data_IF_379301559941
#
_entry.id   IF_379301559941
#
_cell.length_a   1.000
_cell.length_b   1.000
_cell.length_c   1.000
_cell.angle_alpha   90.00
_cell.angle_beta   90.00
_cell.angle_gamma   90.00
#
_symmetry.space_group_name_H-M   'P 1'
#
loop_
_entity.id
_entity.type
_entity.pdbx_description
1 polymer ?
#
# COMPACT_ATOMS: atom_id res chain seq x y z
N UNK A 1 22.51 27.49 -0.84
CA UNK A 1 22.32 26.01 -1.50
C UNK A 1 22.53 25.49 -0.66
N UNK A 2 21.85 24.32 -0.39
CA UNK A 2 21.70 23.63 1.01
C UNK A 2 22.87 22.60 0.95
N UNK A 3 22.97 22.45 2.22
CA UNK A 3 24.46 21.73 2.13
C UNK A 3 25.11 20.97 3.22
N UNK A 4 23.56 20.52 4.03
CA UNK A 4 23.56 19.61 5.01
C UNK A 4 24.41 19.78 5.85
N UNK A 5 25.04 20.64 6.13
CA UNK A 5 26.10 21.03 7.71
C UNK A 5 25.57 22.02 8.14
N UNK A 6 25.47 23.56 7.67
CA UNK A 6 24.77 24.13 8.39
C UNK A 6 23.07 23.93 8.29
N UNK A 7 22.23 25.01 9.57
CA UNK A 7 21.12 24.95 9.48
C UNK A 7 20.09 26.00 8.71
N UNK A 8 19.73 25.79 7.36
CA UNK A 8 19.24 26.63 6.54
C UNK A 8 18.21 27.42 7.20
N UNK A 9 18.52 28.66 7.47
CA UNK A 9 17.55 29.54 7.87
C UNK A 9 16.42 30.13 7.54
N UNK A 10 16.11 29.99 5.89
CA UNK A 10 15.24 30.42 5.13
C UNK A 10 14.56 29.02 5.24
N UNK A 11 14.59 27.82 5.15
CA UNK A 11 14.14 26.90 5.46
C UNK A 11 12.71 26.65 6.52
N UNK A 12 11.65 27.54 6.39
CA UNK A 12 10.47 27.66 7.06
C UNK A 12 10.07 26.08 7.33
N UNK A 13 10.66 25.36 7.82
CA UNK A 13 10.03 23.55 8.53
C UNK A 13 8.92 23.83 9.01
N UNK A 14 8.44 24.91 9.70
CA UNK A 14 7.02 24.83 9.87
C UNK A 14 5.64 24.93 9.01
N UNK A 15 5.21 23.46 9.27
CA UNK A 15 3.64 22.95 8.36
C UNK A 15 3.36 24.26 8.19
N UNK A 16 2.07 24.91 7.54
CA UNK A 16 1.51 25.97 7.53
C UNK A 16 0.52 26.05 8.55
N UNK A 17 -0.30 26.97 9.23
CA UNK A 17 -1.11 26.87 10.34
C UNK A 17 -2.37 26.09 9.48
N UNK A 18 -3.16 25.43 10.84
CA UNK A 18 -4.55 24.95 10.50
C UNK A 18 -5.73 26.26 10.44
N UNK A 19 -5.88 26.79 9.01
CA UNK A 19 -7.02 28.13 9.77
C UNK A 19 -8.05 27.73 9.97
N UNK A 20 -8.60 26.17 9.32
CA UNK A 20 -10.36 25.46 9.43
C UNK A 20 -9.79 24.25 9.00
N UNK A 21 -10.72 23.38 9.92
CA UNK A 21 -10.51 21.64 9.66
C UNK A 21 -9.54 21.14 10.62
N UNK A 22 -9.23 19.62 9.91
CA UNK A 22 -7.93 18.93 10.74
C UNK A 22 -7.05 18.49 9.59
N UNK A 23 -5.67 19.01 10.03
CA UNK A 23 -4.22 18.78 9.27
C UNK A 23 -3.79 17.41 9.82
N UNK A 24 -3.57 16.16 9.17
CA UNK A 24 -2.74 15.22 9.45
C UNK A 24 -1.56 15.64 8.85
N UNK A 25 -0.30 15.10 9.66
CA UNK A 25 1.19 14.68 9.24
C UNK A 25 1.94 13.64 9.04
N UNK A 26 2.35 13.23 8.00
CA UNK A 26 2.90 11.56 8.14
C UNK A 26 4.55 11.81 7.79
N UNK A 27 5.38 12.40 8.43
CA UNK A 27 6.64 12.26 8.50
C UNK A 27 7.21 10.80 8.21
N UNK A 28 7.82 10.52 6.67
CA UNK A 28 8.76 9.95 6.12
C UNK A 28 10.03 10.25 6.31
N UNK A 29 11.39 9.25 7.37
CA UNK A 29 12.53 9.72 7.54
C UNK A 29 13.17 8.72 6.32
N UNK A 30 13.76 9.37 5.40
CA UNK A 30 14.67 8.67 4.63
C UNK A 30 15.98 8.77 4.83
N UNK A 31 16.69 8.03 4.58
CA UNK A 31 18.14 8.36 4.02
C UNK A 31 18.50 8.43 3.43
N UNK A 32 19.77 9.93 3.33
CA UNK A 32 20.52 10.22 1.97
C UNK A 32 21.69 9.48 1.58
N UNK A 33 21.96 8.23 2.34
CA UNK A 33 22.78 7.25 1.89
C UNK A 33 22.25 5.80 2.14
N UNK A 34 22.35 4.41 1.40
CA UNK A 34 21.72 3.62 1.72
C UNK A 34 22.14 3.16 3.03
N UNK A 35 21.06 3.03 3.85
CA UNK A 35 21.37 1.84 5.03
C UNK A 35 21.12 0.50 4.38
N UNK A 36 22.01 -0.29 4.82
CA UNK A 36 22.67 -1.43 5.02
C UNK A 36 23.34 -1.61 3.39
N UNK A 37 24.10 -1.19 3.26
CA UNK A 37 24.56 -1.34 1.46
C UNK A 37 24.98 -2.79 0.80
N UNK A 38 24.80 -3.85 1.66
CA UNK A 38 25.16 -5.25 0.76
C UNK A 38 23.39 -5.66 0.57
N UNK A 39 22.66 -5.09 1.51
CA UNK A 39 21.23 -5.16 1.17
C UNK A 39 20.61 -3.97 -0.03
N UNK A 40 21.15 -2.77 0.01
CA UNK A 40 20.88 -2.24 -0.79
C UNK A 40 21.72 -2.75 -2.47
N UNK A 41 22.90 -3.27 -2.64
CA UNK A 41 23.70 -3.92 -3.61
C UNK A 41 22.64 -4.73 -3.75
N UNK A 42 21.93 -5.47 -2.86
CA UNK A 42 21.22 -7.05 -3.83
C UNK A 42 19.75 -6.58 -4.23
N UNK A 43 19.39 -5.31 -3.54
CA UNK A 43 18.28 -4.71 -4.01
C UNK A 43 18.27 -4.37 -5.65
N UNK A 44 19.58 -3.67 -6.03
CA UNK A 44 20.22 -3.57 -6.93
C UNK A 44 19.65 -4.68 -8.38
N UNK A 45 20.31 -5.94 -7.78
CA UNK A 45 20.70 -7.13 -8.81
C UNK A 45 19.07 -7.37 -9.07
N UNK A 46 18.33 -7.83 -7.88
CA UNK A 46 17.03 -8.49 -7.45
C UNK A 46 16.31 -7.42 -7.33
N UNK A 47 15.58 -6.61 -8.28
CA UNK A 47 14.10 -5.20 -8.01
C UNK A 47 13.20 -6.76 -7.79
N UNK A 48 12.42 -5.57 -6.06
CA UNK A 48 11.66 -6.00 -5.65
C UNK A 48 10.24 -6.24 -6.69
N UNK A 49 10.06 -7.15 -6.93
CA UNK A 49 8.28 -7.50 -7.38
C UNK A 49 7.47 -6.74 -6.70
N UNK A 50 6.49 -5.76 -6.55
CA UNK A 50 5.57 -5.25 -5.77
C UNK A 50 4.31 -6.32 -5.65
N UNK A 51 3.87 -6.67 -4.66
CA UNK A 51 2.71 -7.12 -5.18
C UNK A 51 1.50 -6.39 -5.56
N UNK A 52 0.72 -7.00 -6.33
CA UNK A 52 -0.74 -6.33 -6.89
C UNK A 52 -1.08 -5.77 -6.22
N UNK A 53 -1.99 -4.09 -6.81
CA UNK A 53 -2.84 -3.31 -6.16
C UNK A 53 -3.90 -3.94 -5.65
N UNK A 54 -4.34 -3.62 -4.45
CA UNK A 54 -5.65 -3.92 -3.89
C UNK A 54 -6.79 -4.53 -4.48
N UNK A 55 -7.19 -3.62 -5.83
CA UNK A 55 -8.14 -3.29 -6.45
C UNK A 55 -8.13 -4.70 -7.51
N UNK A 56 -7.11 -5.47 -7.34
CA UNK A 56 -6.73 -6.36 -8.55
C UNK A 56 -6.91 -7.78 -7.34
N UNK A 57 -7.70 -8.63 -7.56
CA UNK A 57 -8.09 -9.89 -6.88
C UNK A 57 -7.57 -11.16 -7.47
N UNK A 58 -6.57 -11.45 -6.77
CA UNK A 58 -5.48 -12.89 -6.81
C UNK A 58 -5.58 -13.21 -6.13
N UNK A 59 -5.04 -14.91 -6.36
CA UNK A 59 -3.80 -15.88 -5.15
C UNK A 59 -2.95 -15.62 -5.22
N UNK A 60 -2.09 -15.51 -4.29
CA UNK A 60 -0.76 -14.82 -4.21
C UNK A 60 -0.04 -15.97 -3.77
N UNK A 61 -0.10 -17.14 -3.50
CA UNK A 61 0.13 -18.63 -3.40
C UNK A 61 -0.55 -19.65 -3.69
N UNK A 62 -0.16 -20.83 -4.50
CA UNK A 62 -0.20 -21.58 -5.20
C UNK A 62 -1.15 -22.25 -4.00
N UNK A 63 -1.04 -22.71 -2.74
CA UNK A 63 -1.89 -23.55 -1.32
C UNK A 63 -3.50 -22.63 -1.38
N UNK A 64 -3.41 -21.20 -1.92
CA UNK A 64 -4.62 -20.62 -1.36
C UNK A 64 -6.15 -21.47 -1.23
N UNK A 65 -6.50 -22.06 -2.61
CA UNK A 65 -7.84 -23.09 -2.95
C UNK A 65 -7.70 -23.98 -1.32
N UNK A 66 -6.18 -24.59 -0.99
CA UNK A 66 -6.32 -25.67 -0.17
C UNK A 66 -6.60 -25.03 1.27
N UNK A 67 -5.89 -24.00 1.40
CA UNK A 67 -6.09 -23.28 2.99
C UNK A 67 -7.19 -22.95 3.08
N UNK A 68 -8.10 -22.14 1.93
CA UNK A 68 -9.56 -21.89 2.33
C UNK A 68 -10.62 -23.05 2.35
N UNK A 69 -10.29 -23.92 1.61
CA UNK A 69 -11.21 -25.86 2.23
C UNK A 69 -10.82 -25.92 3.38
N UNK A 70 -9.63 -25.13 4.04
CA UNK A 70 -9.41 -26.48 5.27
C UNK A 70 -9.50 -25.35 6.67
N UNK A 71 -10.32 -23.93 5.57
CA UNK A 71 -11.28 -23.35 6.87
C UNK A 71 -9.92 -22.13 7.22
N UNK A 72 -8.88 -21.78 6.39
CA UNK A 72 -7.95 -20.88 6.84
C UNK A 72 -8.20 -19.12 6.70
N UNK A 73 -9.60 -18.78 6.24
CA UNK A 73 -10.50 -17.63 6.28
C UNK A 73 -10.95 -17.37 7.46
N UNK A 74 -10.96 -18.32 7.96
CA UNK A 74 -11.44 -18.03 9.50
C UNK A 74 -10.61 -17.86 10.82
N UNK A 75 -9.51 -18.86 10.49
CA UNK A 75 -8.84 -19.11 11.38
C UNK A 75 -7.51 -18.46 11.13
N UNK A 76 -7.04 -17.70 10.18
CA UNK A 76 -5.76 -16.93 9.77
C UNK A 76 -6.31 -15.94 8.69
N UNK A 77 -7.39 -15.07 9.15
CA UNK A 77 -7.52 -14.35 8.01
C UNK A 77 -6.62 -13.24 8.05
N UNK A 78 -5.63 -12.48 9.20
CA UNK A 78 -4.43 -12.13 8.68
C UNK A 78 -3.60 -12.30 7.61
N UNK A 79 -3.46 -13.41 7.07
CA UNK A 79 -2.28 -14.22 5.90
C UNK A 79 -3.05 -14.39 4.73
N UNK A 80 -4.59 -14.84 4.80
CA UNK A 80 -5.67 -14.96 4.07
C UNK A 80 -6.07 -13.91 3.09
N UNK A 81 -6.74 -13.18 3.93
CA UNK A 81 -7.48 -11.48 3.44
C UNK A 81 -6.63 -10.75 3.68
N UNK A 82 -6.20 -10.38 4.55
CA UNK A 82 -5.19 -9.48 5.32
C UNK A 82 -6.37 -8.12 6.17
N UNK A 83 -5.63 -7.22 6.57
CA UNK A 83 -6.36 -6.04 6.84
C UNK A 83 -6.29 -4.56 6.27
N UNK A 84 -6.65 -3.50 6.72
CA UNK A 84 -6.72 -1.78 6.04
C UNK A 84 -5.14 -1.54 5.74
N UNK A 85 -4.35 -2.33 6.64
CA UNK A 85 -2.90 -2.53 6.89
C UNK A 85 -2.05 -2.95 6.24
N UNK A 86 -2.26 -4.27 5.74
CA UNK A 86 -1.65 -5.24 4.42
C UNK A 86 -2.38 -5.89 3.99
N UNK A 87 -2.12 -6.30 2.75
CA UNK A 87 -3.28 -7.33 1.93
C UNK A 87 -2.60 -8.40 2.36
N UNK A 88 -3.91 -9.52 2.00
CA UNK A 88 -3.47 -10.90 2.53
C UNK A 88 -3.21 -11.98 1.15
N UNK A 89 -2.90 -12.79 1.26
CA UNK A 89 -2.31 -13.46 0.11
C UNK A 89 -3.34 -14.39 -0.98
N UNK A 90 -4.70 -14.30 -0.27
CA UNK A 90 -5.80 -15.77 -0.41
C UNK A 90 -7.09 -15.39 -0.65
N UNK A 91 -7.27 -13.63 -0.73
CA UNK A 91 -8.42 -13.05 -0.89
C UNK A 91 -9.02 -13.67 -2.18
N UNK A 92 -8.89 -14.02 -3.56
CA UNK A 92 -10.01 -14.60 -4.22
C UNK A 92 -9.92 -15.66 -3.28
N UNK A 93 -9.37 -16.65 -2.59
CA UNK A 93 -9.90 -18.23 -2.51
C UNK A 93 -11.17 -18.22 -1.57
N UNK A 94 -10.54 -17.53 -0.53
CA UNK A 94 -11.54 -16.58 0.72
C UNK A 94 -12.57 -16.06 -0.10
N UNK A 95 -13.12 -15.55 -1.06
CA UNK A 95 -14.31 -14.86 -1.49
C UNK A 95 -13.71 -13.48 -0.34
N UNK A 96 -13.15 -13.08 -0.51
CA UNK A 96 -13.13 -11.42 0.06
C UNK A 96 -13.07 -9.97 -1.34
N UNK A 97 -12.70 -10.69 -2.31
CA UNK A 97 -12.81 -10.01 -3.64
C UNK A 97 -13.44 -10.79 -4.83
N UNK A 98 -13.53 -10.36 -5.84
CA UNK A 98 -13.77 -10.77 -7.46
C UNK A 98 -13.17 -10.46 -8.20
N UNK A 99 -12.93 -11.33 -9.13
CA UNK A 99 -11.96 -11.03 -10.60
C UNK A 99 -12.67 -9.70 -11.23
N UNK A 100 -12.14 -8.65 -11.87
CA UNK A 100 -12.55 -7.67 -12.49
C UNK A 100 -12.63 -8.07 -13.61
N UNK A 101 -13.70 -7.47 -14.74
CA UNK A 101 -13.52 -7.64 -16.16
C UNK A 101 -12.29 -6.47 -16.77
N UNK A 102 -12.00 -6.51 -17.75
CA UNK A 102 -11.02 -5.21 -17.83
C UNK A 102 -12.07 -4.02 -17.96
N UNK A 103 -11.28 -3.21 -17.72
CA UNK A 103 -11.80 -1.40 -17.46
C UNK A 103 -12.94 -1.30 -16.42
N UNK A 104 -13.68 -2.34 -15.82
CA UNK A 104 -14.34 -2.13 -14.19
C UNK A 104 -13.96 -1.71 -13.22
N UNK A 105 -14.00 -0.94 -13.42
CA UNK A 105 -13.42 0.56 -12.54
C UNK A 105 -14.28 0.34 -11.50
N UNK A 106 -15.90 -0.18 -11.45
CA UNK A 106 -16.60 -0.65 -10.29
C UNK A 106 -15.81 -1.44 -9.39
N UNK A 107 -16.20 -2.48 -10.11
CA UNK A 107 -15.20 -3.82 -9.28
C UNK A 107 -14.40 -3.70 -8.85
N UNK A 108 -13.32 -3.01 -9.21
CA UNK A 108 -11.58 -2.57 -8.89
C UNK A 108 -11.61 -1.91 -7.63
N UNK A 109 -12.70 -1.08 -7.42
CA UNK A 109 -13.27 -0.28 -6.43
C UNK A 109 -13.41 -0.84 -5.00
N UNK A 110 -14.57 -1.81 -5.32
CA UNK A 110 -15.12 -2.42 -4.30
C UNK A 110 -14.47 -3.77 -4.01
N UNK A 111 -13.50 -3.71 -4.79
CA UNK A 111 -12.45 -4.60 -4.32
C UNK A 111 -11.57 -4.46 -3.16
N UNK A 112 -10.85 -3.26 -3.54
CA UNK A 112 -10.08 -1.49 -2.49
C UNK A 112 -10.95 -1.98 -1.56
N UNK A 113 -12.44 -1.27 -1.18
CA UNK A 113 -12.59 -0.70 0.09
C UNK A 113 -13.23 -2.34 0.54
N UNK A 114 -13.64 -3.45 0.18
CA UNK A 114 -13.70 -4.63 1.18
C UNK A 114 -11.94 -5.24 1.78
N UNK A 115 -10.98 -4.86 1.16
CA UNK A 115 -9.76 -5.01 1.54
C UNK A 115 -9.64 -3.55 2.70
N UNK A 116 -10.42 -3.05 2.74
CA UNK A 116 -10.53 -1.81 3.91
C UNK A 116 -9.21 -0.31 3.19
N UNK A 117 -8.76 -0.66 1.72
CA UNK A 117 -7.97 0.24 0.89
C UNK A 117 -8.68 1.86 0.53
N UNK A 118 -8.51 2.80 1.13
CA UNK A 118 -8.64 3.64 0.28
C UNK A 118 -9.14 4.01 -1.49
N UNK A 119 -10.14 4.02 -1.62
CA UNK A 119 -10.17 4.48 -3.40
C UNK A 119 -9.68 5.93 -3.82
N UNK A 120 -8.91 5.17 -4.76
CA UNK A 120 -8.32 6.94 -5.58
C UNK A 120 -9.66 7.17 -6.26
N UNK A 121 -10.19 8.61 -6.24
CA UNK A 121 -10.96 9.51 -7.17
C UNK A 121 -9.98 10.24 -7.73
N UNK A 122 -9.79 10.25 -9.04
CA UNK A 122 -8.73 11.27 -10.15
C UNK A 122 -9.34 12.52 -10.14
N UNK A 123 -10.75 12.67 -9.31
CA UNK A 123 -11.00 14.35 -9.18
C UNK A 123 -10.64 14.48 -8.37
N UNK A 124 -10.02 14.02 -7.22
CA UNK A 124 -9.17 14.64 -5.50
C UNK A 124 -7.78 14.73 -6.27
N UNK A 125 -7.13 14.38 -7.55
CA UNK A 125 -6.40 14.63 -7.70
C UNK A 125 -6.04 16.23 -8.87
N UNK A 126 -7.39 16.30 -9.82
CA UNK A 126 -7.01 17.76 -10.39
C UNK A 126 -6.95 18.93 -9.90
N UNK A 127 -6.28 18.76 -8.82
CA UNK A 127 -6.29 20.52 -8.08
C UNK A 127 -4.78 20.28 -7.54
N UNK A 128 -4.20 20.08 -7.73
CA UNK A 128 -2.23 19.84 -7.42
C UNK A 128 -1.50 19.97 -8.45
#
# INVERSE_FOLDING_TARGET
MPDYKQTDVHSMHTGCPVVEGVKWNAVKWLHGTPFRGDEYERALKEPFKPLPDPGVCANLHEMCETWALQGECTNNPGFMIGSGASMGSCRLACKDCEECAEGDLACYRRNRETGGFLNFDESELKGI
#
